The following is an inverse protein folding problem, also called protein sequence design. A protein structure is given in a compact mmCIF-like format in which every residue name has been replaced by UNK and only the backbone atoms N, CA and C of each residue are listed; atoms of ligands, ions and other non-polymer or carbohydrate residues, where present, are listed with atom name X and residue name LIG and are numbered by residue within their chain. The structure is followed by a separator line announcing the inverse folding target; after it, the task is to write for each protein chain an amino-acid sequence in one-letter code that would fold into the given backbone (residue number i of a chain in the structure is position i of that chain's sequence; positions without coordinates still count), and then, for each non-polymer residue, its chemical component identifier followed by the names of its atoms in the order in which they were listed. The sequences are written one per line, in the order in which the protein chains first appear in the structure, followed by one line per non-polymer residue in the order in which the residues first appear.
data_IF_603169580433
#
_entry.id   IF_603169580433
#
_cell.length_a   1.000
_cell.length_b   1.000
_cell.length_c   1.000
_cell.angle_alpha   90.00
_cell.angle_beta   90.00
_cell.angle_gamma   90.00
#
_symmetry.space_group_name_H-M   'P 1'
#
loop_
_entity.id
_entity.type
_entity.pdbx_description
1 polymer ?
#
# COMPACT_ATOMS: atom_id res chain seq x y z
N UNK A 1 -21.29 12.42 -21.01
CA UNK A 1 -20.67 12.30 -19.80
C UNK A 1 -19.22 11.80 -20.49
N UNK A 2 -18.41 12.52 -19.99
CA UNK A 2 -16.62 12.17 -20.31
C UNK A 2 -16.58 11.33 -18.91
N UNK A 3 -16.05 10.17 -18.97
CA UNK A 3 -15.39 9.51 -18.15
C UNK A 3 -14.30 10.29 -17.72
N UNK A 4 -14.12 10.54 -16.55
CA UNK A 4 -13.03 10.41 -15.84
C UNK A 4 -12.23 9.30 -16.25
N UNK A 5 -11.14 9.70 -16.90
CA UNK A 5 -10.27 8.71 -17.21
C UNK A 5 -9.28 8.35 -16.14
N UNK A 6 -9.57 7.45 -15.55
CA UNK A 6 -9.08 6.43 -14.24
C UNK A 6 -8.03 5.95 -14.85
N UNK A 7 -6.79 6.91 -14.60
CA UNK A 7 -5.30 5.89 -15.01
C UNK A 7 -5.28 4.98 -14.01
N UNK A 8 -5.58 3.92 -15.19
CA UNK A 8 -5.45 1.89 -13.80
C UNK A 8 -3.97 2.39 -13.64
N UNK A 9 -3.71 2.76 -11.99
CA UNK A 9 -2.12 2.66 -11.38
C UNK A 9 -1.45 1.32 -11.77
N UNK A 10 -0.96 0.69 -12.54
CA UNK A 10 -0.34 -0.09 -12.55
C UNK A 10 1.41 -0.07 -12.64
N UNK A 11 1.62 -1.46 -11.55
CA UNK A 11 2.96 -1.49 -11.01
C UNK A 11 3.20 -2.48 -10.91
N UNK A 12 4.74 -2.58 -11.21
CA UNK A 12 6.02 -3.76 -10.88
C UNK A 12 6.62 -3.75 -9.56
N UNK A 13 6.77 -4.77 -9.06
CA UNK A 13 7.54 -4.92 -7.83
C UNK A 13 8.47 -6.03 -8.48
N UNK A 14 9.56 -5.50 -8.13
CA UNK A 14 11.27 -6.22 -8.31
C UNK A 14 11.66 -6.53 -7.01
N UNK A 15 12.66 -7.48 -7.23
CA UNK A 15 13.28 -8.10 -6.02
C UNK A 15 14.70 -8.84 -6.44
N UNK A 16 15.76 -8.21 -6.49
CA UNK A 16 17.08 -9.02 -6.85
C UNK A 16 16.87 -8.10 -8.58
N UNK A 17 16.73 -7.11 -9.05
CA UNK A 17 16.06 -6.93 -10.38
C UNK A 17 15.31 -7.68 -10.74
N UNK A 18 14.75 -8.71 -10.30
CA UNK A 18 14.01 -9.75 -11.09
C UNK A 18 12.22 -9.61 -11.13
N UNK A 19 11.54 -8.97 -11.78
CA UNK A 19 10.54 -9.12 -11.46
C UNK A 19 9.53 -10.03 -10.71
N UNK A 20 8.60 -9.90 -9.54
CA UNK A 20 8.18 -10.59 -9.22
C UNK A 20 6.58 -10.93 -8.79
N UNK A 21 6.03 -9.74 -9.31
CA UNK A 21 4.25 -9.58 -9.87
C UNK A 21 4.08 -7.98 -10.27
N UNK A 22 3.41 -8.20 -11.28
CA UNK A 22 2.66 -6.92 -11.97
C UNK A 22 1.44 -6.60 -11.35
N UNK A 23 0.88 -5.88 -11.06
CA UNK A 23 -0.28 -5.29 -10.15
C UNK A 23 -1.07 -3.89 -10.73
N UNK A 24 -2.66 -4.34 -10.92
CA UNK A 24 -3.39 -3.39 -10.94
C UNK A 24 -3.62 -2.66 -9.91
N UNK A 25 -4.25 -1.18 -9.26
CA UNK A 25 -5.22 -0.86 -7.84
C UNK A 25 -6.01 -1.11 -7.64
N UNK A 26 -6.92 -1.83 -9.22
CA UNK A 26 -8.20 -2.79 -8.72
C UNK A 26 -8.16 -3.81 -7.96
N UNK A 27 -7.22 -3.90 -7.44
CA UNK A 27 -6.97 -5.28 -6.79
C UNK A 27 -7.00 -4.50 -5.37
N UNK A 28 -7.59 -3.54 -5.24
CA UNK A 28 -7.36 -2.86 -3.57
C UNK A 28 -9.09 -2.66 -3.79
N UNK A 29 -10.08 -3.50 -3.10
CA UNK A 29 -10.86 -3.35 -2.77
C UNK A 29 -11.61 -2.71 -4.53
N UNK A 30 -11.66 -3.33 -5.26
CA UNK A 30 -11.97 -2.93 -6.72
C UNK A 30 -11.37 -1.31 -6.63
N UNK A 31 -11.09 -0.59 -5.94
CA UNK A 31 -10.36 0.84 -6.26
C UNK A 31 -10.11 1.12 -5.12
N UNK A 32 -8.36 1.74 -4.90
CA UNK A 32 -7.62 1.91 -3.64
C UNK A 32 -8.92 3.05 -2.63
N UNK A 33 -9.58 4.20 -3.10
CA UNK A 33 -9.82 5.22 -2.09
C UNK A 33 -11.36 4.73 -1.75
N UNK A 34 -11.35 3.24 -2.00
CA UNK A 34 -12.69 2.58 -0.96
C UNK A 34 -12.26 1.99 -0.31
N UNK A 35 -11.15 2.10 0.37
CA UNK A 35 -10.14 1.65 1.25
C UNK A 35 -9.71 2.59 2.01
N UNK A 36 -10.06 4.04 1.63
CA UNK A 36 -10.17 5.07 2.32
C UNK A 36 -11.71 5.46 3.01
N UNK A 37 -12.85 5.67 2.25
CA UNK A 37 -13.84 5.63 2.90
C UNK A 37 -14.81 4.26 3.31
N UNK A 38 -14.02 3.33 3.71
CA UNK A 38 -14.90 2.46 4.26
C UNK A 38 -13.86 2.34 5.73
N UNK A 39 -12.71 2.65 6.15
CA UNK A 39 -12.12 2.68 7.70
C UNK A 39 -12.89 4.27 8.16
N UNK A 40 -12.79 5.32 7.55
CA UNK A 40 -13.65 6.38 7.44
C UNK A 40 -14.94 6.33 8.54
N UNK A 41 -15.61 5.42 7.93
CA UNK A 41 -16.88 5.44 7.94
C UNK A 41 -17.25 4.10 8.89
N UNK A 42 -16.32 3.43 9.34
CA UNK A 42 -16.00 2.41 10.59
C UNK A 42 -15.58 3.08 11.45
N UNK A 43 -14.57 4.55 11.67
CA UNK A 43 -14.07 5.01 12.57
C UNK A 43 -14.95 6.01 13.12
N UNK A 44 -16.08 6.62 12.29
CA UNK A 44 -16.62 7.30 13.07
C UNK A 44 -17.60 6.68 13.59
N UNK A 45 -18.02 5.19 13.73
CA UNK A 45 -18.83 4.07 14.74
C UNK A 45 -18.20 4.41 15.86
N UNK A 46 -17.04 4.52 16.03
CA UNK A 46 -16.22 4.12 17.51
C UNK A 46 -15.16 5.24 18.07
N UNK A 47 -15.58 6.63 17.51
CA UNK A 47 -15.21 7.93 18.06
C UNK A 47 -14.13 7.91 17.22
N UNK A 48 -13.57 7.35 16.33
CA UNK A 48 -11.36 6.97 15.95
C UNK A 48 -11.51 7.86 14.70
N UNK A 49 -11.75 9.21 14.53
CA UNK A 49 -12.10 9.72 13.43
C UNK A 49 -10.59 9.79 12.91
N UNK A 50 -10.55 9.64 11.40
CA UNK A 50 -9.17 10.04 10.74
C UNK A 50 -8.93 11.96 10.74
N UNK A 51 -7.82 11.76 10.80
CA UNK A 51 -7.12 13.12 10.72
C UNK A 51 -6.58 14.09 9.91
N UNK A 52 -6.95 15.53 9.69
CA UNK A 52 -6.45 16.09 8.42
C UNK A 52 -4.60 15.75 8.86
N UNK A 53 -3.79 15.38 7.29
CA UNK A 53 -2.49 15.05 7.30
C UNK A 53 -2.56 13.32 7.48
N UNK A 54 -3.00 12.62 7.98
CA UNK A 54 -2.69 11.38 8.23
C UNK A 54 -2.57 10.57 6.84
N UNK A 55 -1.57 9.66 6.89
CA UNK A 55 -1.15 8.71 5.77
C UNK A 55 -1.62 7.34 6.15
N UNK A 56 -2.56 7.04 5.14
CA UNK A 56 -3.64 6.12 4.98
C UNK A 56 -2.59 4.86 4.64
N UNK A 57 -2.40 3.61 4.81
CA UNK A 57 -2.09 2.49 3.41
C UNK A 57 -3.46 1.77 3.63
N UNK A 58 -3.92 2.33 2.00
CA UNK A 58 -4.88 1.36 1.60
C UNK A 58 -5.12 0.38 1.44
N UNK A 59 -4.28 -0.78 1.82
CA UNK A 59 -3.84 -2.70 1.83
C UNK A 59 -3.10 -2.65 1.04
N UNK A 60 -2.81 -3.88 0.52
CA UNK A 60 -1.57 -4.68 -0.48
C UNK A 60 -1.92 -4.42 -2.01
N UNK A 61 -1.53 -4.15 -3.17
CA UNK A 61 -1.75 -4.96 -4.70
C UNK A 61 -1.22 -6.13 -4.44
N UNK A 62 -0.35 -6.13 -4.43
CA UNK A 62 0.56 -7.41 -4.23
C UNK A 62 0.41 -8.82 -3.71
N UNK A 63 0.17 -10.02 -3.53
CA UNK A 63 0.56 -10.80 -2.88
C UNK A 63 1.74 -10.63 -1.85
N UNK A 64 1.73 -11.33 -0.47
CA UNK A 64 2.75 -11.03 0.37
C UNK A 64 4.14 -11.80 0.03
N UNK A 65 5.41 -11.03 -0.20
CA UNK A 65 6.26 -11.93 -0.99
C UNK A 65 7.45 -11.95 0.14
N UNK A 66 7.88 -13.32 0.41
CA UNK A 66 8.71 -13.87 1.89
C UNK A 66 9.79 -13.52 1.49
N UNK A 67 10.49 -12.55 1.89
CA UNK A 67 11.70 -12.42 1.92
C UNK A 67 12.75 -12.99 2.78
N UNK A 68 13.66 -13.82 2.15
CA UNK A 68 14.71 -14.60 2.72
C UNK A 68 15.94 -14.37 3.32
N UNK A 69 15.47 -13.62 4.26
CA UNK A 69 16.27 -12.37 5.36
C UNK A 69 16.70 -13.54 6.21
N UNK A 70 18.33 -13.77 5.49
CA UNK A 70 19.80 -13.76 6.59
C UNK A 70 20.33 -12.71 6.88
N UNK A 71 20.03 -13.00 8.25
CA UNK A 71 20.21 -12.08 8.84
C UNK A 71 21.56 -11.33 9.14
N UNK A 72 21.62 -10.44 8.31
CA UNK A 72 23.27 -9.29 8.06
C UNK A 72 23.15 -8.61 9.32
N UNK A 73 24.07 -8.90 10.22
CA UNK A 73 24.15 -7.78 11.30
C UNK A 73 23.99 -6.46 10.82
N UNK A 74 23.20 -6.06 11.46
CA UNK A 74 23.11 -4.52 11.34
C UNK A 74 23.92 -3.65 12.73
N UNK A 75 25.64 -3.40 12.06
CA UNK A 75 26.24 -3.19 12.96
C UNK A 75 26.07 -1.51 13.06
N UNK A 76 25.38 -1.24 13.70
CA UNK A 76 25.32 0.33 14.48
C UNK A 76 26.13 1.16 14.32
N UNK A 77 26.32 1.53 12.60
CA UNK A 77 27.92 2.75 13.03
C UNK A 77 27.28 3.75 13.33
N UNK A 78 27.04 4.27 14.70
CA UNK A 78 26.61 5.88 15.07
C UNK A 78 28.29 6.16 15.02
N UNK A 79 28.72 6.81 14.56
CA UNK A 79 30.04 7.31 14.12
C UNK A 79 30.58 8.72 15.79
N UNK A 80 31.28 8.34 16.22
CA UNK A 80 31.80 9.36 16.89
C UNK A 80 30.89 10.39 17.79
#
# INVERSE_FOLDING_TARGET
MEALGFAVLSRRVRIDDKEKASVEGVAVMVHPLEAVAWPSNLSGARDALLNTCDLIMTGSVTPVIMLAIVPCYAETQFGD
#
